data_IF_864150199188
#
_entry.id   IF_864150199188
#
_cell.length_a   1.000
_cell.length_b   1.000
_cell.length_c   1.000
_cell.angle_alpha   90.00
_cell.angle_beta   90.00
_cell.angle_gamma   90.00
#
_symmetry.space_group_name_H-M   'P 1'
#
loop_
_entity.id
_entity.type
_entity.pdbx_description
1 polymer ?
#
# COMPACT_ATOMS: atom_id res chain seq x y z
N UNK A 1 -3.22 -12.40 -13.73
CA UNK A 1 -2.88 -12.27 -12.40
C UNK A 1 -1.51 -11.80 -12.20
N UNK A 2 -0.67 -10.79 -12.03
CA UNK A 2 0.30 -9.99 -11.76
C UNK A 2 0.35 -8.84 -10.61
N UNK A 3 -1.09 -8.53 -10.13
CA UNK A 3 -1.04 -7.42 -9.08
C UNK A 3 -0.23 -8.30 -8.09
N UNK A 4 -1.46 -9.47 -7.51
CA UNK A 4 -0.46 -10.23 -6.39
C UNK A 4 0.92 -10.49 -6.33
N UNK A 5 1.67 -10.83 -7.53
CA UNK A 5 3.20 -11.12 -7.59
C UNK A 5 4.06 -9.72 -7.19
N UNK A 6 3.46 -8.69 -7.97
CA UNK A 6 3.76 -7.12 -8.04
C UNK A 6 3.70 -6.68 -6.80
N UNK A 7 2.76 -6.70 -5.69
CA UNK A 7 3.06 -6.45 -4.11
C UNK A 7 4.14 -7.42 -3.61
N UNK A 8 4.46 -8.26 -3.69
CA UNK A 8 5.82 -9.00 -3.02
C UNK A 8 6.70 -8.49 -3.48
N UNK A 9 7.03 -8.18 -4.78
CA UNK A 9 8.22 -7.79 -5.40
C UNK A 9 8.43 -6.91 -4.92
N UNK A 10 7.30 -5.47 -4.82
CA UNK A 10 7.96 -4.00 -4.33
C UNK A 10 7.78 -4.29 -3.07
N UNK A 11 7.58 -5.12 -2.25
CA UNK A 11 8.24 -5.22 -0.45
C UNK A 11 9.38 -5.40 -0.20
N UNK A 12 9.93 -6.77 -1.05
CA UNK A 12 11.29 -7.56 -1.22
C UNK A 12 12.12 -6.23 -1.78
N UNK A 13 12.30 -5.79 -2.57
CA UNK A 13 12.93 -4.20 -3.21
C UNK A 13 12.84 -3.29 -1.87
N UNK A 14 12.04 -2.86 -1.26
CA UNK A 14 11.77 -1.62 -0.66
C UNK A 14 12.80 -1.96 0.66
N UNK A 15 12.64 -3.67 0.89
CA UNK A 15 13.32 -3.86 2.45
C UNK A 15 14.23 -4.22 2.08
N UNK A 16 15.25 -4.53 1.13
CA UNK A 16 16.55 -4.43 0.80
C UNK A 16 17.21 -3.25 0.09
N UNK A 17 16.34 -2.06 0.12
CA UNK A 17 16.71 -0.93 0.00
C UNK A 17 17.34 0.24 0.93
N UNK A 18 18.51 0.78 1.29
CA UNK A 18 18.68 1.87 2.30
C UNK A 18 18.11 3.06 2.25
N UNK A 19 18.09 3.65 1.19
CA UNK A 19 18.02 5.42 0.80
C UNK A 19 16.33 5.61 0.90
N UNK A 20 15.85 5.70 2.20
CA UNK A 20 14.56 6.26 2.55
C UNK A 20 13.72 6.76 1.58
N UNK A 21 13.91 7.38 0.44
CA UNK A 21 13.11 8.00 -0.73
C UNK A 21 13.10 6.57 -1.14
N UNK A 22 13.42 6.13 -1.82
CA UNK A 22 13.39 4.74 -2.90
C UNK A 22 12.65 3.88 -2.18
N UNK A 23 13.33 3.50 -0.82
CA UNK A 23 12.31 2.16 -0.09
C UNK A 23 10.71 2.98 -0.12
N UNK A 24 10.42 4.43 0.02
CA UNK A 24 9.40 4.68 -0.05
C UNK A 24 8.59 4.59 -1.12
N UNK A 25 9.03 5.07 -2.16
CA UNK A 25 8.76 4.74 -3.36
C UNK A 25 8.08 3.66 -3.88
N UNK A 26 8.96 1.96 -3.35
CA UNK A 26 8.45 0.89 -3.25
C UNK A 26 7.56 1.04 -2.54
N UNK A 27 7.31 0.71 -1.51
CA UNK A 27 6.40 0.49 -0.58
C UNK A 27 4.78 1.19 -1.05
N UNK A 28 5.05 2.23 -1.28
CA UNK A 28 4.26 2.84 -2.06
C UNK A 28 3.55 2.34 -3.26
N UNK A 29 4.28 1.90 -4.32
CA UNK A 29 4.33 0.82 -5.34
C UNK A 29 3.03 -0.33 -4.92
N UNK A 30 3.69 -0.77 -3.82
CA UNK A 30 3.21 -2.00 -3.31
C UNK A 30 1.91 -1.95 -3.10
N UNK A 31 1.05 -0.85 -2.12
CA UNK A 31 0.21 -0.32 -1.83
C UNK A 31 -0.73 0.04 -3.05
N UNK A 32 -0.25 0.65 -4.31
CA UNK A 32 -1.27 0.86 -5.32
C UNK A 32 -1.39 -0.44 -5.78
N UNK A 33 -0.71 -1.35 -6.27
CA UNK A 33 -1.13 -3.13 -6.37
C UNK A 33 -1.79 -3.66 -5.77
N UNK A 34 -1.51 -3.43 -4.04
CA UNK A 34 -2.92 -4.00 -3.41
C UNK A 34 -4.41 -3.06 -3.70
N UNK A 35 -3.83 -2.09 -3.89
CA UNK A 35 -5.49 -1.61 -4.36
C UNK A 35 -6.33 -2.27 -5.08
N UNK A 36 -5.51 -2.44 -6.31
CA UNK A 36 -5.56 -3.07 -7.27
C UNK A 36 -6.61 -4.77 -7.16
N UNK A 37 -6.02 -5.21 -6.33
CA UNK A 37 -6.32 -6.16 -6.56
C UNK A 37 -7.40 -6.22 -5.44
N UNK A 38 -7.45 -5.45 -4.51
CA UNK A 38 -8.52 -4.88 -4.46
C UNK A 38 -9.97 -4.48 -5.03
N UNK A 39 -9.69 -3.80 -5.92
CA UNK A 39 -10.68 -3.67 -6.90
C UNK A 39 -11.06 -4.69 -7.80
N UNK A 40 -10.50 -5.78 -8.16
CA UNK A 40 -10.51 -7.05 -9.09
C UNK A 40 -11.23 -7.86 -7.97
N UNK A 41 -10.79 -7.82 -6.48
CA UNK A 41 -11.54 -8.95 -5.73
C UNK A 41 -12.80 -7.84 -5.50
N UNK A 42 -13.33 -7.29 -4.83
CA UNK A 42 -14.83 -6.54 -5.28
C UNK A 42 -15.83 -6.59 -6.67
N UNK A 43 -14.91 -6.55 -7.39
CA UNK A 43 -15.66 -7.06 -9.22
C UNK A 43 -15.83 -8.60 -9.25
N UNK A 44 -15.09 -9.69 -8.26
CA UNK A 44 -15.25 -11.18 -8.33
C UNK A 44 -15.89 -11.44 -7.45
N UNK A 45 -16.18 -10.75 -6.43
CA UNK A 45 -17.74 -10.97 -5.50
C UNK A 45 -19.40 -10.18 -6.15
N UNK A 46 -19.34 -9.30 -6.91
CA UNK A 46 -20.19 -8.97 -7.50
C UNK A 46 -20.43 -9.44 -8.65
N UNK A 47 -19.95 -10.47 -9.62
CA UNK A 47 -20.00 -10.99 -10.53
C UNK A 47 -20.32 -12.64 -9.49
N UNK A 48 -20.72 -12.64 -8.70
CA UNK A 48 -20.57 -14.34 -7.82
C UNK A 48 -19.72 -15.05 -8.40
N UNK A 49 -18.14 -15.37 -8.84
CA UNK A 49 -17.39 -15.70 -9.33
C UNK A 49 -16.93 -16.78 -8.41
N UNK A 50 -16.51 -16.59 -7.31
CA UNK A 50 -15.63 -16.99 -6.27
C UNK A 50 -16.61 -17.40 -4.97
N UNK A 51 -16.30 -18.62 -4.49
CA UNK A 51 -17.26 -18.71 -3.06
C UNK A 51 -16.85 -17.84 -2.12
N UNK A 52 -18.26 -17.14 -1.26
CA UNK A 52 -17.96 -16.42 -0.41
C UNK A 52 -17.02 -16.16 0.84
N UNK A 53 -16.33 -17.39 1.29
CA UNK A 53 -15.71 -17.87 2.13
C UNK A 53 -14.30 -17.19 1.88
N UNK A 54 -13.97 -18.08 0.58
CA UNK A 54 -12.81 -17.42 -0.71
C UNK A 54 -12.23 -16.40 -0.85
N UNK A 55 -13.64 -15.58 -0.46
CA UNK A 55 -13.44 -14.05 -0.77
C UNK A 55 -13.15 -13.18 0.57
N UNK A 56 -13.88 -13.82 1.47
CA UNK A 56 -13.20 -13.17 3.01
C UNK A 56 -12.11 -13.27 3.34
N UNK A 57 -11.65 -14.47 3.45
CA UNK A 57 -10.14 -14.86 3.25
C UNK A 57 -9.42 -14.19 2.53
N UNK A 58 -9.99 -14.01 1.39
CA UNK A 58 -8.13 -12.75 0.54
C UNK A 58 -8.41 -11.40 1.10
N UNK A 59 -10.08 -11.05 1.54
CA UNK A 59 -10.14 -9.96 1.87
C UNK A 59 -9.21 -9.70 3.18
N UNK A 60 -9.25 -10.22 4.07
CA UNK A 60 -8.63 -10.26 5.27
C UNK A 60 -6.83 -10.65 5.13
N UNK A 61 -6.71 -10.96 4.32
CA UNK A 61 -5.05 -11.09 4.25
C UNK A 61 -4.84 -9.83 3.27
N UNK A 62 -5.18 -9.30 2.13
CA UNK A 62 -5.33 -7.97 1.77
C UNK A 62 -5.49 -7.36 2.69
N UNK A 63 -6.11 -6.93 3.80
CA UNK A 63 -6.07 -5.61 4.95
C UNK A 63 -4.97 -5.78 5.16
N UNK A 64 -4.62 -6.89 5.79
CA UNK A 64 -3.23 -7.22 6.86
C UNK A 64 -2.34 -7.18 6.11
N UNK A 65 -2.59 -6.78 4.43
CA UNK A 65 -0.78 -6.23 3.62
C UNK A 65 -0.93 -5.09 3.75
N UNK A 66 -1.82 -4.32 3.52
CA UNK A 66 -2.21 -3.12 3.25
C UNK A 66 -2.04 -2.40 4.63
N UNK A 67 -2.58 -2.91 5.52
CA UNK A 67 -2.33 -1.96 7.29
C UNK A 67 -0.74 -2.37 7.19
N UNK A 68 0.19 -3.15 6.77
CA UNK A 68 1.74 -2.94 6.94
C UNK A 68 1.70 -2.15 5.87
N UNK A 69 1.65 -1.96 4.59
CA UNK A 69 2.52 -1.13 3.98
C UNK A 69 2.30 0.19 4.31
N UNK A 70 1.14 0.75 4.66
CA UNK A 70 0.69 1.97 5.22
C UNK A 70 1.28 2.23 6.36
N UNK A 71 1.96 1.46 7.15
CA UNK A 71 2.92 2.08 8.55
C UNK A 71 4.20 1.55 7.64
N UNK A 72 4.64 1.13 7.06
CA UNK A 72 5.68 1.42 6.53
C UNK A 72 6.37 2.64 5.46
N UNK A 73 5.33 2.89 5.18
CA UNK A 73 5.04 3.92 4.35
C UNK A 73 5.37 5.32 5.41
N UNK A 74 4.36 5.36 6.10
CA UNK A 74 4.30 6.42 7.54
C UNK A 74 5.35 6.55 8.09
N UNK A 75 6.44 5.28 8.75
CA UNK A 75 7.19 5.23 9.18
C UNK A 75 8.80 5.58 8.50
N UNK A 76 8.70 4.99 7.06
CA UNK A 76 10.21 6.25 6.42
C UNK A 76 9.51 7.40 6.31
N UNK A 77 8.83 7.99 6.06
CA UNK A 77 8.07 9.30 6.31
C UNK A 77 8.34 10.53 7.01
N UNK A 78 8.07 9.11 8.92
CA UNK A 78 8.52 9.91 10.08
C UNK A 78 10.44 10.22 9.87
N UNK A 79 11.05 9.52 9.47
CA UNK A 79 12.57 9.50 9.31
C UNK A 79 12.36 10.82 8.47
N UNK A 80 11.86 11.10 7.73
CA UNK A 80 12.03 12.35 6.74
C UNK A 80 11.64 13.33 7.26
N UNK A 81 10.67 13.79 8.32
CA UNK A 81 10.75 14.82 8.84
C UNK A 81 11.44 15.05 9.91
N UNK A 82 12.16 14.22 10.80
CA UNK A 82 13.38 14.48 11.18
C UNK A 82 14.27 14.71 10.78
N UNK A 83 14.90 14.69 9.40
CA UNK A 83 15.53 15.27 8.46
C UNK A 83 15.44 16.29 8.03
N UNK A 84 14.04 16.50 7.75
CA UNK A 84 13.71 17.70 6.60
C UNK A 84 13.75 19.36 7.85
N UNK A 85 13.74 19.00 9.06
CA UNK A 85 14.58 20.37 9.50
C UNK A 85 15.50 20.83 9.27
N UNK A 86 16.00 20.79 8.45
CA UNK A 86 17.36 21.13 7.69
C UNK A 86 17.16 21.66 6.37
N UNK A 87 16.07 21.00 5.33
CA UNK A 87 15.96 21.88 4.50
C UNK A 87 14.45 21.78 3.89
N UNK A 88 13.96 22.23 3.84
CA UNK A 88 12.89 23.09 2.59
C UNK A 88 11.81 21.92 2.14
N UNK A 89 10.77 22.16 2.32
CA UNK A 89 9.55 21.19 2.20
C UNK A 89 8.83 20.98 1.15
N UNK A 90 7.82 19.99 0.93
CA UNK A 90 6.92 19.80 -0.11
C UNK A 90 5.51 19.00 0.85
N UNK A 91 5.18 19.64 1.64
CA UNK A 91 3.93 19.22 2.26
C UNK A 91 2.78 18.59 1.58
N UNK A 92 2.10 19.42 0.51
CA UNK A 92 0.68 19.32 0.08
C UNK A 92 0.39 18.12 -1.07
N UNK A 93 1.66 17.13 -1.40
CA UNK A 93 1.75 15.86 -2.01
C UNK A 93 0.71 14.71 -1.02
N UNK A 94 0.98 15.05 0.19
CA UNK A 94 0.54 14.13 1.82
C UNK A 94 -0.96 13.74 2.13
N UNK A 95 -1.83 15.21 1.85
CA UNK A 95 -3.04 15.25 2.06
C UNK A 95 -3.57 14.02 0.65
N UNK A 96 -3.53 13.81 -0.20
CA UNK A 96 -4.27 13.55 -1.49
C UNK A 96 -3.93 11.62 -1.03
N UNK A 97 -2.72 11.11 -0.84
CA UNK A 97 -2.69 9.59 -0.92
C UNK A 97 -3.07 8.84 0.38
N UNK A 98 -3.44 9.86 1.58
CA UNK A 98 -3.86 8.96 2.95
C UNK A 98 -5.53 9.48 2.89
N UNK A 99 -6.09 10.60 2.10
CA UNK A 99 -7.62 10.68 1.95
C UNK A 99 -8.18 9.54 0.87
N UNK A 100 -7.75 9.11 -0.22
CA UNK A 100 -7.77 7.76 -1.28
C UNK A 100 -7.76 6.81 -0.08
N UNK A 101 -7.24 6.36 0.88
CA UNK A 101 -6.95 4.89 1.35
C UNK A 101 -7.91 4.96 2.52
N UNK A 102 -8.30 5.72 2.86
CA UNK A 102 -9.80 5.69 4.29
C UNK A 102 -10.64 5.11 3.81
N UNK A 103 -11.44 5.43 2.38
CA UNK A 103 -12.37 5.60 1.53
C UNK A 103 -12.63 3.71 1.77
N UNK A 104 -11.47 3.06 1.89
CA UNK A 104 -11.41 1.82 1.69
C UNK A 104 -11.69 0.81 3.20
N UNK A 105 -11.59 1.87 4.35
CA UNK A 105 -11.48 1.06 5.71
C UNK A 105 -12.80 1.19 5.84
N UNK A 106 -13.79 1.78 5.42
CA UNK A 106 -15.59 1.86 5.95
C UNK A 106 -15.85 1.05 4.82
#
# INVERSE_FOLDING_TARGET
>A
QRAGSSIAQNIAEGSGEYAHYEKHRFYRMAKRSATECAVILDSARKLSLIQTKKISDARNLLLGILSMLIKMVKSVLKTRAETTISLGTPTYWFCSILSSTEKFIH
#
